data_IF_698270304576
#
_entry.id   IF_698270304576
#
_cell.length_a   1.000
_cell.length_b   1.000
_cell.length_c   1.000
_cell.angle_alpha   90.00
_cell.angle_beta   90.00
_cell.angle_gamma   90.00
#
_symmetry.space_group_name_H-M   'P 1'
#
loop_
_entity.id
_entity.type
_entity.pdbx_description
1 polymer ?
#
# COMPACT_ATOMS: atom_id res chain seq x y z
N UNK A 1 -19.73 -41.72 -58.34
CA UNK A 1 -19.94 -40.29 -57.70
C UNK A 1 -19.30 -40.44 -56.54
N UNK A 2 -18.51 -40.03 -55.29
CA UNK A 2 -16.84 -39.63 -56.02
C UNK A 2 -16.26 -39.66 -54.27
N UNK A 3 -15.25 -40.15 -54.20
CA UNK A 3 -13.49 -39.24 -53.60
C UNK A 3 -13.78 -38.78 -52.41
N UNK A 4 -13.29 -40.20 -51.35
CA UNK A 4 -12.14 -40.35 -50.61
C UNK A 4 -11.71 -38.68 -49.69
N UNK A 5 -10.14 -39.63 -48.90
CA UNK A 5 -10.48 -39.60 -47.67
C UNK A 5 -9.28 -38.53 -47.22
N UNK A 6 -9.21 -38.10 -45.67
CA UNK A 6 -8.08 -37.49 -44.98
C UNK A 6 -8.18 -37.22 -43.48
N UNK A 7 -7.56 -37.92 -42.99
CA UNK A 7 -6.87 -37.47 -41.61
C UNK A 7 -6.70 -36.02 -41.39
N UNK A 8 -7.52 -36.06 -40.06
CA UNK A 8 -7.17 -34.60 -39.33
C UNK A 8 -7.06 -35.13 -38.07
N UNK A 9 -5.80 -35.64 -37.22
CA UNK A 9 -4.73 -34.72 -36.58
C UNK A 9 -5.09 -34.30 -35.47
N UNK A 10 -5.56 -35.35 -34.54
CA UNK A 10 -5.23 -35.42 -32.67
C UNK A 10 -4.98 -33.58 -32.51
N UNK A 11 -4.98 -32.75 -31.90
CA UNK A 11 -4.02 -31.41 -31.57
C UNK A 11 -5.14 -31.54 -29.99
N UNK A 12 -5.01 -32.31 -29.02
CA UNK A 12 -5.19 -31.53 -27.65
C UNK A 12 -3.87 -30.53 -27.41
N UNK A 13 -4.93 -29.37 -27.26
CA UNK A 13 -4.60 -27.79 -27.06
C UNK A 13 -4.82 -27.56 -25.14
N UNK A 14 -3.43 -28.15 -24.58
CA UNK A 14 -3.40 -28.19 -23.38
C UNK A 14 -2.77 -26.36 -23.88
N UNK A 15 -4.08 -25.99 -23.50
CA UNK A 15 -3.70 -24.14 -23.19
C UNK A 15 -3.59 -23.97 -21.36
N UNK A 16 -2.08 -23.70 -21.33
CA UNK A 16 -1.52 -23.50 -19.72
C UNK A 16 -1.56 -22.05 -19.98
N UNK A 17 -2.70 -21.67 -19.25
CA UNK A 17 -2.84 -20.80 -18.40
C UNK A 17 -2.23 -19.93 -17.39
N UNK A 18 -1.10 -19.42 -17.89
CA UNK A 18 -0.07 -18.52 -17.21
C UNK A 18 -0.38 -17.54 -16.61
N UNK A 19 -0.46 -17.57 -15.15
CA UNK A 19 -0.71 -16.95 -14.35
C UNK A 19 0.18 -15.90 -13.95
N UNK A 20 0.36 -14.42 -15.01
CA UNK A 20 1.18 -13.63 -14.92
C UNK A 20 0.92 -12.98 -13.56
N UNK A 21 1.12 -13.26 -12.21
CA UNK A 21 1.23 -12.34 -11.19
C UNK A 21 2.35 -11.77 -11.20
N UNK A 22 1.62 -10.05 -12.15
CA UNK A 22 2.72 -9.21 -11.76
C UNK A 22 2.34 -8.76 -10.54
N UNK A 23 3.48 -9.04 -9.59
CA UNK A 23 3.62 -8.82 -8.00
C UNK A 23 3.98 -7.31 -8.25
N UNK A 24 3.34 -6.55 -8.39
CA UNK A 24 3.67 -5.16 -7.77
C UNK A 24 3.70 -4.52 -6.92
N UNK A 25 4.53 -4.16 -5.42
CA UNK A 25 4.52 -3.85 -4.49
C UNK A 25 3.59 -4.05 -3.35
N UNK A 26 3.87 -5.81 -2.84
CA UNK A 26 3.69 -7.03 -1.84
C UNK A 26 4.82 -5.86 -0.78
N UNK A 27 4.94 -5.05 0.27
CA UNK A 27 5.28 -5.30 1.35
C UNK A 27 5.47 -6.63 1.98
N UNK A 28 6.48 -6.44 2.73
CA UNK A 28 7.11 -7.74 3.24
C UNK A 28 5.22 -7.96 4.29
N UNK A 29 5.31 -9.57 3.98
CA UNK A 29 3.95 -10.61 4.26
C UNK A 29 3.52 -9.99 5.05
N UNK A 30 3.74 -9.80 6.50
CA UNK A 30 3.63 -9.78 7.49
C UNK A 30 2.47 -7.97 8.18
N UNK A 31 2.70 -7.40 6.62
CA UNK A 31 0.97 -6.19 6.86
C UNK A 31 -0.01 -7.47 6.53
N UNK A 32 -0.54 -6.76 7.89
CA UNK A 32 -2.35 -7.19 7.79
C UNK A 32 -2.74 -5.85 6.98
N UNK A 33 -2.58 -5.70 5.72
CA UNK A 33 -2.82 -4.21 5.03
C UNK A 33 -3.23 -4.67 3.92
N UNK A 34 -3.51 -3.85 3.00
CA UNK A 34 -3.98 -3.90 1.24
C UNK A 34 -2.84 -2.77 0.84
N UNK A 35 -1.69 -2.63 0.22
CA UNK A 35 -1.06 -1.79 0.37
C UNK A 35 -1.52 -0.98 -1.26
N UNK A 36 -2.32 -1.82 -1.57
CA UNK A 36 -3.10 -0.77 -3.28
C UNK A 36 -4.02 0.10 -2.46
N UNK A 37 -4.75 -0.17 -2.05
CA UNK A 37 -5.87 0.31 -1.14
C UNK A 37 -5.50 1.21 -0.22
N UNK A 38 -4.40 1.19 -0.04
CA UNK A 38 -3.73 2.26 1.12
C UNK A 38 -3.44 3.44 0.21
N UNK A 39 -2.87 3.24 -0.84
CA UNK A 39 -2.39 4.28 -2.00
C UNK A 39 -3.41 5.27 -2.71
N UNK A 40 -4.64 4.48 -2.34
CA UNK A 40 -5.85 5.42 -2.52
C UNK A 40 -6.74 6.18 -1.52
N UNK A 41 -6.26 5.86 -0.26
CA UNK A 41 -6.43 6.18 1.49
C UNK A 41 -5.76 6.91 1.71
N UNK A 42 -4.46 7.12 1.19
CA UNK A 42 -3.41 8.25 1.56
C UNK A 42 -4.02 9.65 0.62
N UNK A 43 -4.66 9.56 -0.73
CA UNK A 43 -5.35 10.36 -1.50
C UNK A 43 -6.96 11.01 -0.26
N UNK A 44 -7.54 9.84 -0.51
CA UNK A 44 -8.85 10.45 0.44
C UNK A 44 -9.01 11.07 1.71
N UNK A 45 -7.84 10.93 2.15
CA UNK A 45 -7.83 11.44 4.02
C UNK A 45 -6.77 12.04 3.74
N UNK A 46 -6.75 12.92 2.56
CA UNK A 46 -5.73 13.88 2.26
C UNK A 46 -4.71 14.38 3.18
N UNK A 47 -3.73 13.33 3.28
CA UNK A 47 -1.97 12.82 3.58
C UNK A 47 -1.51 13.77 3.07
N UNK A 48 -1.92 14.20 1.86
CA UNK A 48 -0.52 15.00 1.23
C UNK A 48 -0.78 16.34 1.19
N UNK A 49 -1.85 17.03 1.57
CA UNK A 49 -2.02 18.25 2.33
C UNK A 49 -0.80 18.83 3.25
N UNK A 50 -0.29 17.84 4.05
CA UNK A 50 0.36 17.99 5.19
C UNK A 50 1.84 17.83 4.89
N UNK A 51 1.85 16.38 3.72
CA UNK A 51 3.15 15.52 3.73
C UNK A 51 3.11 15.62 2.29
N UNK A 52 4.77 15.47 2.36
CA UNK A 52 5.31 14.91 1.09
C UNK A 52 5.39 13.47 0.71
N UNK A 53 4.73 12.84 -0.64
CA UNK A 53 4.37 11.19 -0.90
C UNK A 53 5.14 11.09 -1.98
N UNK A 54 5.93 10.30 -2.08
CA UNK A 54 6.24 9.69 -3.30
C UNK A 54 5.36 9.14 -3.97
N UNK A 55 4.95 8.86 -5.27
CA UNK A 55 4.22 8.37 -6.32
C UNK A 55 2.86 8.63 -6.08
N UNK A 56 2.77 9.50 -5.09
CA UNK A 56 1.05 10.00 -4.66
C UNK A 56 1.29 11.76 -5.40
N UNK A 57 0.36 11.44 -6.85
CA UNK A 57 0.27 13.31 -7.28
C UNK A 57 -0.63 14.22 -6.47
N UNK A 58 0.11 14.94 -6.46
CA UNK A 58 -0.24 16.71 -6.30
C UNK A 58 -0.27 16.27 -4.37
N UNK A 59 0.56 14.96 -3.55
CA UNK A 59 0.95 15.38 -2.38
C UNK A 59 2.21 15.64 -2.07
N UNK A 60 2.89 17.03 -1.89
CA UNK A 60 3.67 17.97 -2.00
C UNK A 60 3.54 18.66 -0.70
N UNK A 61 2.65 18.35 0.70
CA UNK A 61 2.94 19.18 1.70
C UNK A 61 3.85 19.25 2.43
N UNK A 62 4.64 20.70 3.29
CA UNK A 62 5.64 20.53 3.82
C UNK A 62 5.22 21.06 5.29
N UNK A 63 3.85 21.01 5.49
CA UNK A 63 3.64 20.93 7.55
C UNK A 63 4.09 19.83 8.31
N UNK A 64 3.74 18.65 7.92
CA UNK A 64 4.60 17.40 8.50
C UNK A 64 5.89 16.97 7.34
N UNK A 65 6.71 16.05 8.10
CA UNK A 65 7.94 15.72 7.44
C UNK A 65 7.40 15.13 5.82
N UNK A 66 8.43 14.78 5.29
CA UNK A 66 8.29 14.18 3.75
C UNK A 66 8.68 12.61 4.69
N UNK A 67 7.58 12.11 3.43
CA UNK A 67 7.10 10.22 3.82
C UNK A 67 8.11 9.46 3.14
N UNK A 68 9.36 10.47 2.67
CA UNK A 68 9.98 9.58 1.69
C UNK A 68 11.05 8.62 2.61
N UNK A 69 11.17 7.53 2.22
CA UNK A 69 11.64 6.22 3.20
C UNK A 69 11.47 6.27 4.02
N UNK A 70 9.58 6.55 4.41
CA UNK A 70 9.50 6.06 5.79
C UNK A 70 9.24 4.55 6.33
N UNK A 71 9.29 3.72 5.52
CA UNK A 71 9.35 1.90 5.86
C UNK A 71 10.43 1.56 5.88
N UNK A 72 11.59 2.38 6.11
CA UNK A 72 13.19 2.15 6.69
C UNK A 72 13.41 3.02 7.45
N UNK A 73 12.56 3.87 8.13
CA UNK A 73 12.91 4.63 9.42
C UNK A 73 12.75 3.99 10.89
N UNK A 74 13.31 4.50 11.88
CA UNK A 74 13.47 3.47 12.88
C UNK A 74 12.49 4.11 13.80
N UNK A 75 12.21 5.31 13.78
CA UNK A 75 10.81 6.15 14.51
C UNK A 75 10.44 6.96 13.57
N UNK A 76 8.60 6.53 14.19
CA UNK A 76 7.47 7.25 14.04
C UNK A 76 7.47 8.89 14.51
N UNK A 77 7.65 9.59 14.23
CA UNK A 77 7.07 10.92 14.93
C UNK A 77 8.56 11.36 15.58
N UNK A 78 9.63 10.53 15.56
CA UNK A 78 10.51 10.57 16.28
C UNK A 78 10.76 9.86 17.75
N UNK A 79 9.72 9.55 17.91
CA UNK A 79 9.24 8.66 19.29
C UNK A 79 9.00 7.41 19.92
N UNK A 80 7.63 6.87 18.75
CA UNK A 80 7.76 5.47 18.72
C UNK A 80 8.29 4.64 17.71
N UNK A 81 8.39 3.51 18.01
CA UNK A 81 9.47 2.37 17.26
C UNK A 81 8.64 2.11 16.05
N UNK A 82 8.89 2.40 14.81
CA UNK A 82 8.39 2.31 13.51
C UNK A 82 8.13 0.59 13.42
N UNK A 83 7.12 0.23 13.76
CA UNK A 83 6.83 -1.35 13.83
C UNK A 83 5.09 -1.55 12.51
N UNK A 84 4.59 -1.90 12.22
CA UNK A 84 3.37 -2.33 11.42
C UNK A 84 2.30 -1.71 11.82
N UNK A 85 1.96 -2.74 13.44
CA UNK A 85 1.53 -2.08 14.33
C UNK A 85 1.48 -0.82 14.92
N UNK A 86 2.56 0.02 15.28
CA UNK A 86 2.25 1.07 15.68
C UNK A 86 2.12 2.01 14.36
N UNK A 87 2.90 1.93 13.22
CA UNK A 87 2.27 2.71 12.44
C UNK A 87 0.97 2.80 11.79
N UNK A 88 0.05 2.06 11.96
CA UNK A 88 -1.39 1.92 11.77
C UNK A 88 -1.99 2.51 13.42
N UNK A 89 -1.82 2.18 14.35
CA UNK A 89 -2.11 3.01 15.33
C UNK A 89 -1.84 4.36 15.49
N UNK A 90 -0.83 4.91 14.77
CA UNK A 90 -0.05 6.52 14.59
C UNK A 90 -1.24 7.09 13.67
N UNK A 91 -1.41 6.34 12.76
CA UNK A 91 -2.68 6.23 11.42
C UNK A 91 -3.71 6.95 12.07
N UNK A 92 -4.53 6.00 12.95
CA UNK A 92 -5.53 6.02 13.54
C UNK A 92 -5.92 7.11 14.28
N UNK A 93 -5.62 7.89 15.20
CA UNK A 93 -5.28 8.59 16.06
C UNK A 93 -3.95 8.98 16.54
N UNK A 94 -3.33 9.48 16.00
CA UNK A 94 -1.97 10.74 16.33
C UNK A 94 -1.81 11.16 17.99
N UNK A 95 -3.14 11.89 18.15
CA UNK A 95 -3.19 12.44 19.48
C UNK A 95 -3.18 11.32 20.61
N UNK A 96 -3.88 10.03 20.68
CA UNK A 96 -3.78 9.33 21.49
C UNK A 96 -2.34 8.60 21.11
N UNK A 97 -1.77 8.03 20.15
CA UNK A 97 -0.27 7.54 20.19
C UNK A 97 0.72 8.74 21.11
N UNK A 98 0.39 9.66 20.52
CA UNK A 98 1.53 10.78 21.01
C UNK A 98 1.10 12.22 21.19
N UNK A 99 0.04 12.42 22.44
CA UNK A 99 -0.43 13.61 23.16
C UNK A 99 0.01 15.04 22.88
N UNK A 100 -0.60 15.65 21.89
CA UNK A 100 0.37 17.08 21.72
C UNK A 100 1.01 17.38 20.38
N UNK A 101 1.21 16.54 19.52
CA UNK A 101 1.74 16.41 18.49
C UNK A 101 1.00 17.68 17.31
N UNK A 102 1.98 17.65 16.20
CA UNK A 102 0.98 18.45 15.04
C UNK A 102 0.09 17.64 14.16
N UNK A 103 0.20 16.48 14.20
CA UNK A 103 -1.13 16.12 13.68
C UNK A 103 -2.49 15.68 14.15
N UNK A 104 -3.12 16.00 13.43
CA UNK A 104 -5.07 16.08 14.16
C UNK A 104 -5.18 14.48 13.96
N UNK A 105 -6.12 14.47 15.13
CA UNK A 105 -7.27 13.47 15.56
C UNK A 105 -7.76 13.26 14.25
N UNK A 106 -7.58 12.14 13.48
CA UNK A 106 -7.99 11.78 12.35
C UNK A 106 -9.21 10.58 12.16
N UNK A 107 -9.71 9.70 12.94
CA UNK A 107 -10.28 9.04 13.32
C UNK A 107 -10.66 8.29 12.26
N UNK A 108 -9.39 7.89 11.84
CA UNK A 108 -9.39 6.50 10.59
C UNK A 108 -9.38 5.42 11.38
N UNK A 109 -10.50 4.59 10.38
CA UNK A 109 -10.91 3.06 10.89
C UNK A 109 -9.53 1.99 11.03
N UNK A 110 -9.25 1.25 12.09
CA UNK A 110 -8.33 0.67 12.10
C UNK A 110 -7.76 -0.04 10.82
N UNK A 111 -9.08 -0.56 10.13
CA UNK A 111 -8.67 -1.41 9.08
C UNK A 111 -8.06 -0.80 8.09
N UNK A 112 -8.60 0.46 7.86
CA UNK A 112 -7.80 1.56 6.57
C UNK A 112 -6.31 1.95 7.36
N UNK A 113 -6.42 2.38 8.23
CA UNK A 113 -4.65 2.55 9.13
C UNK A 113 -3.89 1.98 9.17
N UNK A 114 -4.50 0.13 8.34
CA UNK A 114 -3.77 -0.94 8.24
C UNK A 114 -3.16 -1.36 6.77
N UNK A 115 -3.99 -0.80 5.84
CA UNK A 115 -3.61 -0.32 4.41
C UNK A 115 -3.15 0.44 4.08
N UNK A 116 -3.23 2.20 4.84
CA UNK A 116 -1.94 3.42 4.44
C UNK A 116 -0.95 2.21 4.83
N UNK A 117 -0.59 2.34 6.33
CA UNK A 117 0.70 1.65 6.63
C UNK A 117 1.29 0.84 5.91
N UNK A 118 0.82 -0.30 5.58
CA UNK A 118 0.99 -1.36 4.37
C UNK A 118 1.79 -0.70 2.92
N UNK A 119 0.63 0.52 2.55
CA UNK A 119 1.23 1.14 1.78
C UNK A 119 3.02 2.28 1.94
N UNK A 120 2.74 2.51 2.91
CA UNK A 120 3.81 3.92 3.70
C UNK A 120 5.21 2.76 4.00
N UNK A 121 5.16 1.33 4.10
CA UNK A 121 6.00 0.36 4.00
C UNK A 121 6.88 0.82 3.03
N UNK A 122 5.73 0.38 1.74
CA UNK A 122 6.36 0.15 0.44
C UNK A 122 7.58 1.66 -0.48
N UNK A 123 7.50 2.34 0.86
CA UNK A 123 8.31 3.77 0.82
C UNK A 123 9.47 3.44 1.33
N UNK A 124 10.35 2.87 0.95
CA UNK A 124 11.75 2.43 0.95
C UNK A 124 13.05 3.50 0.71
#
# INVERSE_FOLDING_TARGET
>A
MGDNPASRLIMASLLGLAMIGNAGAAGPDNFNGDARRGADLVKNYRCGTCHDIPGVAGANGNVGPPLHRIGTRTYIAGYIQNSPDNMAAWIEDPQKALPGNAMPRMGIPQKDARDIAAFLYTLK
#
